data_IF_246294070926
#
_entry.id   IF_246294070926
#
_cell.length_a   1.000
_cell.length_b   1.000
_cell.length_c   1.000
_cell.angle_alpha   90.00
_cell.angle_beta   90.00
_cell.angle_gamma   90.00
#
_symmetry.space_group_name_H-M   'P 1'
#
loop_
_entity.id
_entity.type
_entity.pdbx_description
1 polymer ?
#
# COMPACT_ATOMS: atom_id res chain seq x y z
N UNK A 1 -5.36 11.00 9.29
CA UNK A 1 -4.24 12.10 9.68
C UNK A 1 -4.05 12.66 8.20
N UNK A 2 -4.91 12.21 7.44
CA UNK A 2 -4.73 12.68 5.68
C UNK A 2 -5.67 11.95 4.83
N UNK A 3 -6.26 12.90 4.17
CA UNK A 3 -7.31 12.49 3.18
C UNK A 3 -7.30 13.06 2.08
N UNK A 4 -7.34 12.71 1.16
CA UNK A 4 -6.52 13.05 -0.14
C UNK A 4 -7.34 14.10 -1.03
N UNK A 5 -8.78 13.85 -0.73
CA UNK A 5 -9.79 15.06 -0.78
C UNK A 5 -9.57 16.32 0.12
N UNK A 6 -9.11 16.33 0.85
CA UNK A 6 -8.51 17.43 1.69
C UNK A 6 -7.00 18.06 1.17
N UNK A 7 -6.46 17.05 0.66
CA UNK A 7 -4.98 17.39 1.02
C UNK A 7 -4.50 16.73 0.05
N UNK A 8 -5.17 16.68 -1.31
CA UNK A 8 -4.83 16.39 -2.54
C UNK A 8 -3.22 15.05 -2.86
N UNK A 9 -3.91 14.58 -3.83
CA UNK A 9 -3.49 13.00 -4.31
C UNK A 9 -2.46 13.16 -5.35
N UNK A 10 -0.95 13.77 -4.28
CA UNK A 10 0.48 13.89 -4.80
C UNK A 10 1.44 13.49 -3.46
N UNK A 11 2.41 12.43 -4.12
CA UNK A 11 3.60 12.42 -3.65
C UNK A 11 3.99 13.44 -2.21
N UNK A 12 4.28 14.84 -3.22
CA UNK A 12 4.49 15.74 -1.90
C UNK A 12 3.33 15.85 -0.85
N UNK A 13 2.64 16.04 -1.25
CA UNK A 13 1.49 16.13 0.10
C UNK A 13 1.39 14.62 0.78
N UNK A 14 1.26 13.82 0.24
CA UNK A 14 1.60 12.10 1.14
C UNK A 14 2.74 12.16 1.49
N UNK A 15 4.41 12.15 1.09
CA UNK A 15 5.28 12.28 2.20
C UNK A 15 5.49 13.46 3.17
N UNK A 16 4.53 14.98 3.22
CA UNK A 16 4.58 16.04 3.96
C UNK A 16 3.62 15.22 5.27
N UNK A 17 2.86 14.49 5.02
CA UNK A 17 1.86 13.94 6.15
C UNK A 17 2.92 12.29 7.25
N UNK A 18 3.10 11.91 6.21
CA UNK A 18 3.37 10.35 6.25
C UNK A 18 5.24 10.36 6.98
N UNK A 19 5.70 10.94 6.47
CA UNK A 19 7.36 11.01 6.81
C UNK A 19 7.56 11.04 8.52
N UNK A 20 8.37 10.31 8.68
CA UNK A 20 8.87 9.82 10.17
C UNK A 20 7.52 9.15 10.75
N UNK A 21 6.74 8.67 10.21
CA UNK A 21 5.40 8.18 11.24
C UNK A 21 5.39 6.45 10.82
N UNK A 22 4.83 6.03 11.77
CA UNK A 22 4.79 4.17 11.69
C UNK A 22 3.76 4.11 12.23
N UNK A 23 2.84 2.40 12.09
CA UNK A 23 1.36 1.98 12.40
C UNK A 23 0.71 2.93 11.36
N UNK A 24 0.83 2.67 9.91
CA UNK A 24 -0.44 3.44 9.41
C UNK A 24 -1.47 2.48 8.70
N UNK A 25 -2.23 2.58 8.58
CA UNK A 25 -3.47 1.92 8.11
C UNK A 25 -3.36 3.38 6.86
N UNK A 26 -3.25 2.85 5.69
CA UNK A 26 -3.58 3.21 4.53
C UNK A 26 -5.07 2.62 3.74
N UNK A 27 -6.25 3.43 3.18
CA UNK A 27 -7.57 3.07 2.65
C UNK A 27 -7.21 3.83 1.65
N UNK A 28 -7.69 2.83 0.03
CA UNK A 28 -7.67 3.63 -0.89
C UNK A 28 -9.06 3.28 -1.88
N UNK A 29 -9.33 4.32 -2.50
CA UNK A 29 -10.62 4.36 -3.46
C UNK A 29 -10.25 4.17 -4.98
N UNK A 30 -10.31 3.41 -6.19
CA UNK A 30 -9.50 3.39 -7.31
C UNK A 30 -11.29 3.82 -8.15
N UNK A 31 -10.94 4.47 -9.27
CA UNK A 31 -11.75 4.77 -10.25
C UNK A 31 -13.02 4.12 -10.49
N UNK A 32 -12.46 2.66 -10.59
CA UNK A 32 -13.38 1.44 -10.77
C UNK A 32 -14.36 1.23 -9.43
N UNK A 33 -14.26 2.20 -8.56
CA UNK A 33 -14.71 2.16 -7.30
C UNK A 33 -14.00 0.91 -6.53
N UNK A 34 -13.18 -0.13 -7.01
CA UNK A 34 -12.53 -0.84 -6.01
C UNK A 34 -11.83 -0.08 -4.54
N UNK A 35 -12.11 -0.79 -3.55
CA UNK A 35 -11.81 -0.35 -1.99
C UNK A 35 -10.78 -1.05 -1.68
N UNK A 36 -9.55 -1.23 -1.44
CA UNK A 36 -8.36 -1.80 -0.83
C UNK A 36 -7.23 -0.87 0.21
N UNK A 37 -6.40 -1.74 1.00
CA UNK A 37 -5.40 -0.74 1.06
C UNK A 37 -4.68 -1.59 1.84
N UNK A 38 -3.97 -0.84 3.53
CA UNK A 38 -2.75 -1.71 3.97
C UNK A 38 -2.50 -0.97 4.85
N UNK A 39 -2.19 -2.25 5.62
CA UNK A 39 -1.78 -2.01 7.48
C UNK A 39 0.08 -1.91 7.49
N UNK A 40 1.09 -0.95 8.06
CA UNK A 40 2.63 -1.53 8.17
C UNK A 40 2.72 -0.64 8.79
N UNK A 41 3.09 -1.60 10.11
CA UNK A 41 4.03 -0.88 11.44
C UNK A 41 5.16 -0.40 11.37
N UNK A 42 5.93 -0.60 9.83
CA UNK A 42 6.96 0.25 9.52
C UNK A 42 6.78 1.42 9.78
N UNK A 43 8.59 2.43 9.77
CA UNK A 43 8.20 3.54 9.78
C UNK A 43 8.51 4.23 8.49
N UNK A 44 7.31 5.29 7.57
CA UNK A 44 8.12 5.76 6.56
C UNK A 44 8.87 6.64 6.38
N UNK A 45 9.88 6.81 5.96
CA UNK A 45 11.04 7.47 5.84
C UNK A 45 11.78 7.96 4.12
N UNK A 46 10.56 8.84 3.65
CA UNK A 46 11.38 9.26 2.21
C UNK A 46 12.45 9.23 2.36
N UNK A 47 13.76 9.27 3.18
CA UNK A 47 15.08 9.24 2.86
C UNK A 47 15.96 7.99 2.40
N UNK A 48 15.47 7.46 2.53
CA UNK A 48 16.08 5.92 2.69
C UNK A 48 15.94 5.42 0.95
N UNK A 49 15.53 5.24 0.18
CA UNK A 49 15.63 4.90 -1.55
C UNK A 49 15.30 3.45 -1.18
N UNK A 50 14.60 2.52 -0.13
CA UNK A 50 14.62 1.18 0.01
C UNK A 50 13.39 0.56 0.35
N UNK A 51 13.80 -0.72 0.81
CA UNK A 51 12.65 -1.33 1.50
C UNK A 51 12.97 -1.39 2.91
N UNK A 52 11.79 -1.61 3.75
CA UNK A 52 11.99 -1.54 5.16
C UNK A 52 11.32 -2.80 5.57
N UNK A 53 12.21 -3.80 6.65
CA UNK A 53 11.74 -4.57 7.19
C UNK A 53 10.64 -4.44 8.46
N UNK A 54 9.82 -5.58 8.07
CA UNK A 54 8.71 -5.86 9.08
C UNK A 54 8.53 -7.36 9.69
N UNK A 55 9.44 -6.74 11.04
CA UNK A 55 10.16 -8.25 11.64
C UNK A 55 9.08 -8.64 12.62
N UNK A 56 8.00 -7.69 12.64
CA UNK A 56 6.86 -8.40 13.94
C UNK A 56 5.66 -9.13 12.63
N UNK A 57 6.13 -8.93 11.56
CA UNK A 57 4.96 -10.09 11.14
C UNK A 57 3.37 -9.30 10.98
N UNK A 58 3.38 -7.83 11.30
CA UNK A 58 1.90 -7.66 11.33
C UNK A 58 1.50 -6.53 10.37
N UNK A 59 2.25 -6.51 9.30
CA UNK A 59 1.96 -5.85 8.61
C UNK A 59 0.95 -6.88 7.17
N UNK A 60 -0.16 -5.88 6.72
CA UNK A 60 -1.35 -6.60 6.04
C UNK A 60 -1.61 -6.08 4.55
N UNK A 61 -2.16 -6.63 3.84
CA UNK A 61 -2.94 -6.33 2.64
C UNK A 61 -4.37 -6.55 3.31
N UNK A 62 -5.19 -5.27 2.31
CA UNK A 62 -6.61 -6.17 2.55
C UNK A 62 -7.63 -5.38 1.22
N UNK A 63 -8.76 -6.40 0.86
CA UNK A 63 -9.51 -5.91 0.01
C UNK A 63 -10.70 -5.77 0.13
N UNK A 64 -11.47 -4.76 0.62
CA UNK A 64 -12.61 -4.65 1.19
C UNK A 64 -13.64 -5.12 -0.01
N UNK A 65 -13.27 -4.70 -1.25
CA UNK A 65 -14.27 -5.37 -2.41
C UNK A 65 -14.31 -6.95 -2.54
N UNK A 66 -13.25 -7.17 -1.86
CA UNK A 66 -13.13 -8.79 -2.20
C UNK A 66 -13.38 -9.70 -0.33
N UNK A 67 -13.49 -9.07 0.58
CA UNK A 67 -13.69 -9.56 1.70
C UNK A 67 -12.73 -10.34 2.11
N UNK A 68 -10.69 -9.91 1.92
CA UNK A 68 -10.20 -10.33 1.84
C UNK A 68 -8.70 -9.73 2.75
N UNK A 69 -7.99 -10.58 3.48
CA UNK A 69 -6.96 -9.85 4.22
C UNK A 69 -5.84 -10.45 3.62
N UNK A 70 -4.49 -10.31 3.14
CA UNK A 70 -3.49 -11.02 2.99
C UNK A 70 -2.14 -10.49 3.67
N UNK A 71 -1.58 -11.37 4.23
CA UNK A 71 -0.47 -11.06 5.34
C UNK A 71 0.80 -11.00 4.74
N UNK A 72 2.06 -10.96 4.99
CA UNK A 72 3.06 -10.29 4.90
C UNK A 72 3.63 -11.73 4.80
N UNK A 73 4.41 -12.15 3.64
CA UNK A 73 4.59 -13.92 4.11
C UNK A 73 6.19 -13.72 4.92
N UNK A 74 6.04 -14.83 5.85
CA UNK A 74 7.31 -14.88 6.69
C UNK A 74 8.90 -14.46 5.97
N UNK A 75 8.83 -15.12 5.26
CA UNK A 75 9.75 -15.63 4.22
C UNK A 75 10.82 -13.98 3.53
N UNK A 76 9.65 -13.01 3.49
CA UNK A 76 9.72 -11.89 2.75
C UNK A 76 9.61 -10.65 3.59
N UNK A 77 9.20 -10.70 5.03
CA UNK A 77 9.68 -9.77 6.19
C UNK A 77 10.80 -8.43 5.89
N UNK A 78 11.56 -8.72 5.32
CA UNK A 78 12.46 -7.93 4.62
C UNK A 78 11.85 -7.10 3.73
N UNK A 79 10.81 -6.78 3.13
CA UNK A 79 10.55 -6.13 1.98
C UNK A 79 9.01 -5.82 2.09
N UNK A 80 8.51 -5.67 3.57
CA UNK A 80 7.07 -4.99 3.79
C UNK A 80 6.70 -3.75 3.40
N UNK A 81 7.61 -2.60 3.01
CA UNK A 81 7.19 -1.63 2.38
C UNK A 81 8.60 -1.26 1.77
N UNK A 82 8.66 -0.37 0.22
CA UNK A 82 9.21 0.75 0.21
C UNK A 82 8.71 1.89 -0.02
N UNK A 83 10.31 2.74 0.31
CA UNK A 83 10.28 3.81 0.96
C UNK A 83 10.84 5.11 -0.49
N UNK A 84 10.35 5.73 -0.78
CA UNK A 84 11.03 6.19 -2.14
C UNK A 84 10.41 7.62 -2.30
N UNK A 85 11.28 9.06 -2.12
CA UNK A 85 10.54 10.55 -2.06
C UNK A 85 9.18 11.00 -3.13
N UNK A 86 9.74 10.15 -4.46
CA UNK A 86 8.98 10.75 -5.62
C UNK A 86 8.11 9.32 -5.91
N UNK A 87 7.81 8.72 -5.39
CA UNK A 87 6.62 7.74 -5.15
C UNK A 87 5.23 7.98 -4.19
N UNK A 88 4.21 7.31 -4.36
CA UNK A 88 3.54 7.61 -3.50
C UNK A 88 3.26 6.00 -2.29
N UNK A 89 2.58 5.52 -1.95
CA UNK A 89 2.84 3.84 -1.12
C UNK A 89 2.68 2.96 -2.08
N UNK A 90 3.74 1.63 -1.57
CA UNK A 90 4.38 1.20 -2.06
C UNK A 90 4.93 -0.33 -1.34
N UNK A 91 4.30 -1.64 -1.26
CA UNK A 91 4.05 -2.51 -0.38
C UNK A 91 4.44 -3.68 -1.08
N UNK A 92 5.91 -4.59 -0.61
CA UNK A 92 6.58 -5.72 -1.73
C UNK A 92 7.60 -4.91 -2.16
N UNK A 93 8.38 -6.20 -2.25
CA UNK A 93 9.66 -5.77 -3.67
C UNK A 93 9.07 -5.99 -5.01
N UNK A 94 8.27 -6.70 -5.58
CA UNK A 94 7.71 -6.48 -6.50
C UNK A 94 6.33 -6.00 -6.85
N UNK A 95 6.27 -5.21 -5.48
CA UNK A 95 4.92 -4.15 -5.95
C UNK A 95 3.65 -4.84 -5.83
N UNK A 96 3.00 -5.60 -4.21
CA UNK A 96 1.91 -6.58 -4.28
C UNK A 96 1.07 -5.09 -4.39
N UNK A 97 1.56 -3.67 -3.68
CA UNK A 97 0.77 -2.80 -4.26
C UNK A 97 1.75 -1.88 -5.00
N UNK A 98 1.82 -0.93 -5.74
CA UNK A 98 2.79 0.39 -6.36
C UNK A 98 1.58 1.39 -6.82
N UNK A 99 1.73 2.73 -5.78
CA UNK A 99 1.05 3.51 -6.50
C UNK A 99 2.09 4.82 -6.81
N UNK A 100 1.94 5.34 -8.09
CA UNK A 100 2.95 6.42 -8.41
C UNK A 100 2.54 7.51 -7.70
N UNK A 101 3.77 8.73 -7.63
CA UNK A 101 3.33 9.91 -6.91
C UNK A 101 2.56 10.76 -7.72
N UNK A 102 1.84 10.37 -8.74
CA UNK A 102 0.67 11.20 -8.59
C UNK A 102 -0.71 10.48 -8.91
N UNK A 103 -0.49 9.56 -8.31
CA UNK A 103 -1.81 8.18 -7.48
C UNK A 103 -2.40 7.97 -8.54
N UNK A 104 -2.00 8.09 -10.15
CA UNK A 104 -2.98 7.98 -11.08
C UNK A 104 -2.45 6.31 -12.12
N UNK A 105 -1.06 6.71 -11.57
CA UNK A 105 -0.53 5.46 -12.65
C UNK A 105 0.22 4.37 -11.15
N UNK A 106 0.39 3.38 -12.07
CA UNK A 106 0.85 2.35 -11.14
C UNK A 106 0.58 0.91 -11.36
N UNK A 107 0.90 -0.16 -10.63
CA UNK A 107 0.54 -1.59 -11.06
C UNK A 107 0.17 -2.42 -9.63
N UNK A 108 -0.35 -3.10 -9.61
CA UNK A 108 -0.46 -4.25 -8.52
C UNK A 108 0.24 -5.89 -9.27
N UNK A 109 1.06 -6.51 -8.01
CA UNK A 109 1.52 -7.88 -8.69
C UNK A 109 1.57 -8.65 -7.08
N UNK A 110 -0.15 -8.45 -6.42
CA UNK A 110 -0.30 -9.15 -5.37
C UNK A 110 0.15 -10.82 -5.30
N UNK A 111 0.51 -11.09 -4.26
CA UNK A 111 0.98 -12.26 -4.33
C UNK A 111 2.42 -12.80 -4.55
N UNK A 112 3.36 -11.90 -4.75
CA UNK A 112 4.85 -11.78 -4.57
C UNK A 112 5.44 -11.89 -3.18
N UNK A 113 5.10 -10.59 -2.18
CA UNK A 113 5.61 -10.67 -0.83
C UNK A 113 4.49 -10.90 -0.22
N UNK A 114 3.20 -10.39 -0.29
CA UNK A 114 2.31 -10.54 0.65
C UNK A 114 1.22 -11.47 0.24
N UNK A 115 0.60 -12.46 0.92
CA UNK A 115 -0.35 -13.96 0.89
C UNK A 115 -1.58 -13.90 -0.26
N UNK A 116 -1.19 -14.74 -1.73
CA UNK A 116 -2.34 -14.24 -2.61
C UNK A 116 -1.92 -15.56 -3.40
N UNK A 117 -3.16 -16.54 -3.59
CA UNK A 117 -2.88 -17.86 -4.28
C UNK A 117 -3.06 -18.00 -5.63
N UNK A 118 -1.85 -17.17 -6.91
CA UNK A 118 -2.29 -16.78 -8.34
C UNK A 118 -2.26 -18.31 -8.96
N UNK A 119 -2.30 -18.96 -8.20
CA UNK A 119 -2.53 -20.36 -9.03
C UNK A 119 -4.15 -20.88 -9.41
N UNK A 120 -4.60 -20.55 -8.19
CA UNK A 120 -6.31 -20.07 -8.45
C UNK A 120 -6.98 -18.71 -9.09
N UNK A 121 -6.02 -17.29 -8.60
CA UNK A 121 -6.38 -16.62 -9.16
C UNK A 121 -5.56 -15.73 -10.22
N UNK A 122 -5.56 -15.76 -11.46
CA UNK A 122 -4.96 -14.97 -12.49
C UNK A 122 -5.16 -13.68 -12.76
N UNK A 123 -6.15 -13.30 -12.02
CA UNK A 123 -6.80 -11.90 -11.99
C UNK A 123 -5.93 -11.12 -10.85
N UNK A 124 -4.65 -11.48 -10.46
CA UNK A 124 -3.93 -10.77 -9.37
C UNK A 124 -3.29 -9.56 -9.65
N UNK A 125 -3.29 -9.12 -11.34
CA UNK A 125 -2.39 -7.96 -11.39
C UNK A 125 -3.83 -6.74 -10.96
N UNK A 126 -5.17 -7.00 -11.13
CA UNK A 126 -6.02 -6.03 -11.41
C UNK A 126 -7.29 -6.35 -10.01
N UNK A 127 -7.31 -7.47 -9.29
CA UNK A 127 -7.84 -8.03 -8.03
C UNK A 127 -7.75 -6.91 -7.21
N UNK A 128 -6.77 -5.71 -6.86
CA UNK A 128 -6.69 -5.05 -5.48
C UNK A 128 -7.75 -3.83 -6.63
N UNK A 129 -7.05 -3.29 -7.45
CA UNK A 129 -7.75 -1.65 -7.86
C UNK A 129 -9.12 -1.99 -8.78
N UNK A 130 -9.29 -3.21 -9.70
CA UNK A 130 -10.38 -3.28 -10.12
C UNK A 130 -10.06 -3.01 -11.37
N UNK A 131 -9.41 -2.83 -12.02
CA UNK A 131 -8.46 -2.29 -13.13
C UNK A 131 -7.14 -2.50 -13.15
N UNK A 132 -6.28 -2.08 -14.27
CA UNK A 132 -4.66 -2.55 -14.26
C UNK A 132 -3.76 -1.46 -13.85
N UNK A 133 -4.26 -0.03 -13.39
CA UNK A 133 -4.18 0.85 -12.76
C UNK A 133 -4.35 1.58 -11.57
N UNK A 134 -3.58 1.57 -10.66
CA UNK A 134 -4.69 2.20 -9.13
C UNK A 134 -5.97 3.54 -9.67
N UNK A 135 -5.52 4.70 -10.68
CA UNK A 135 -6.51 5.59 -10.54
C UNK A 135 -7.05 5.77 -9.46
N UNK A 136 -6.27 6.24 -8.09
CA UNK A 136 -6.77 6.70 -7.02
C UNK A 136 -7.90 8.12 -7.07
N UNK A 137 -9.24 7.97 -6.70
CA UNK A 137 -9.94 8.63 -6.00
C UNK A 137 -10.10 9.45 -4.60
N UNK A 138 -9.61 8.60 -3.65
CA UNK A 138 -9.46 8.90 -2.60
C UNK A 138 -8.47 7.76 -1.97
N UNK A 139 -7.77 8.52 -0.79
CA UNK A 139 -6.73 7.90 -0.09
C UNK A 139 -7.22 8.74 1.32
N UNK A 140 -7.31 7.73 1.95
CA UNK A 140 -6.95 8.03 3.74
C UNK A 140 -5.86 7.34 4.44
N UNK A 141 -5.03 7.95 5.19
CA UNK A 141 -4.52 7.75 6.53
C UNK A 141 -4.50 7.28 7.62
N UNK A 142 -4.46 6.65 8.20
CA UNK A 142 -4.14 6.67 9.71
C UNK A 142 -3.55 6.22 10.94
N UNK A 143 -3.06 6.56 11.45
CA UNK A 143 -1.89 6.41 12.25
C UNK A 143 -2.80 5.50 13.83
N UNK A 144 -2.44 4.48 13.81
CA UNK A 144 -3.08 3.34 14.58
C UNK A 144 -2.07 3.65 16.18
N UNK A 145 -2.84 3.93 17.31
CA UNK A 145 -2.06 3.99 18.73
C UNK A 145 -2.85 2.61 19.04
N UNK A 146 -1.37 1.52 20.12
CA UNK A 146 -1.72 0.74 20.28
C UNK A 146 -1.62 1.37 22.17
N UNK A 147 -2.53 0.87 22.79
CA UNK A 147 -2.44 0.80 24.47
C UNK A 147 -1.80 -0.31 25.16
#
# INVERSE_FOLDING_TARGET
MYLGSRDGLKAEYFWQKVNNKDNLLMIFKSESGSIFGAYSPCKWDSSKNTYIADNTLTSFIFSQTHDQIYNLKEDKKDRAIYCKSDFGPSYGNYNDIYIKGDFTDGYSRLGDDYEFDRDKNKNYSTHLYGQEKPEIQECEIYQIQFN
#
